data_IF_265047336377
#
_entry.id   IF_265047336377
#
_cell.length_a   1.000
_cell.length_b   1.000
_cell.length_c   1.000
_cell.angle_alpha   90.00
_cell.angle_beta   90.00
_cell.angle_gamma   90.00
#
_symmetry.space_group_name_H-M   'P 1'
#
loop_
_entity.id
_entity.type
_entity.pdbx_description
1 polymer ?
#
# COMPACT_ATOMS: atom_id res chain seq x y z
N UNK A 1 -52.60 13.32 -28.89
CA UNK A 1 -53.28 13.82 -28.22
C UNK A 1 -54.10 12.48 -27.85
N UNK A 2 -54.60 12.45 -26.25
CA UNK A 2 -55.57 11.67 -25.68
C UNK A 2 -54.59 9.97 -25.47
N UNK A 3 -55.54 9.20 -24.57
CA UNK A 3 -56.72 9.11 -22.92
C UNK A 3 -55.95 7.70 -22.21
N UNK A 4 -55.94 7.52 -21.32
CA UNK A 4 -55.85 6.17 -20.52
C UNK A 4 -57.06 5.28 -20.78
N UNK A 5 -57.22 4.11 -20.18
CA UNK A 5 -57.97 3.12 -19.95
C UNK A 5 -57.70 1.85 -19.78
N UNK A 6 -57.72 1.42 -18.16
CA UNK A 6 -57.89 -0.04 -18.13
C UNK A 6 -60.00 -0.22 -17.36
N UNK A 7 -59.71 -1.49 -17.04
CA UNK A 7 -59.32 -2.60 -16.49
C UNK A 7 -60.24 -3.94 -16.95
N UNK A 8 -60.59 -4.71 -15.53
CA UNK A 8 -61.78 -5.68 -15.40
C UNK A 8 -60.88 -7.27 -15.86
N UNK A 9 -61.51 -8.24 -15.47
CA UNK A 9 -61.68 -9.17 -14.87
C UNK A 9 -61.47 -10.36 -14.38
N UNK A 10 -61.49 -11.23 -13.63
CA UNK A 10 -62.04 -11.40 -11.88
C UNK A 10 -61.51 -12.32 -11.26
N UNK A 11 -61.93 -12.72 -9.85
CA UNK A 11 -61.97 -13.75 -9.19
C UNK A 11 -60.61 -14.79 -8.69
N UNK A 12 -60.71 -15.42 -7.89
CA UNK A 12 -61.89 -15.99 -6.52
C UNK A 12 -60.89 -16.12 -5.24
N UNK A 13 -62.35 -15.69 -4.19
CA UNK A 13 -61.44 -16.10 -3.04
C UNK A 13 -62.65 -17.85 -2.87
N UNK A 14 -62.92 -18.22 -1.88
CA UNK A 14 -61.13 -18.96 -0.57
C UNK A 14 -61.73 -19.98 -0.21
N UNK A 15 -60.94 -20.44 1.01
CA UNK A 15 -60.90 -21.75 2.05
C UNK A 15 -60.56 -21.41 3.33
N UNK A 16 -60.84 -22.17 4.12
CA UNK A 16 -60.23 -22.14 5.54
C UNK A 16 -60.01 -23.11 6.60
N UNK A 17 -58.93 -23.22 7.13
CA UNK A 17 -59.01 -24.16 8.47
C UNK A 17 -57.43 -23.51 9.30
N UNK A 18 -58.00 -23.30 10.45
CA UNK A 18 -56.91 -22.83 11.82
C UNK A 18 -56.45 -24.21 12.59
N UNK A 19 -55.02 -23.81 13.39
CA UNK A 19 -54.75 -24.65 14.22
C UNK A 19 -53.49 -23.85 14.90
N UNK A 20 -53.29 -23.74 16.20
CA UNK A 20 -52.35 -22.11 16.93
C UNK A 20 -51.58 -23.31 17.58
N UNK A 21 -50.81 -23.58 18.20
CA UNK A 21 -49.82 -23.17 19.47
C UNK A 21 -48.30 -22.44 19.22
N UNK A 22 -47.20 -21.99 20.32
CA UNK A 22 -48.23 -20.95 21.10
C UNK A 22 -46.88 -19.87 21.51
N UNK A 23 -47.15 -18.68 21.31
CA UNK A 23 -46.99 -17.50 21.67
C UNK A 23 -45.65 -17.38 22.85
N UNK A 24 -44.46 -16.95 22.55
CA UNK A 24 -44.20 -15.68 23.26
C UNK A 24 -42.98 -14.69 22.80
N UNK A 25 -43.35 -13.27 22.75
CA UNK A 25 -42.06 -12.30 22.83
C UNK A 25 -41.42 -11.91 24.39
N UNK A 26 -40.46 -11.90 24.37
CA UNK A 26 -39.79 -10.53 24.95
C UNK A 26 -38.59 -10.25 24.02
N UNK A 27 -38.58 -8.97 24.30
CA UNK A 27 -37.27 -8.38 23.73
C UNK A 27 -36.58 -7.62 25.11
N UNK A 28 -35.06 -8.43 25.40
CA UNK A 28 -34.21 -7.48 25.82
C UNK A 28 -32.57 -7.78 25.62
N UNK A 29 -31.87 -6.94 25.50
CA UNK A 29 -30.41 -6.82 25.39
C UNK A 29 -29.54 -7.97 25.49
N UNK A 30 -28.43 -8.44 25.21
CA UNK A 30 -27.15 -8.75 25.77
C UNK A 30 -26.30 -8.92 24.59
N UNK A 31 -25.09 -8.00 25.01
CA UNK A 31 -24.26 -7.65 23.69
C UNK A 31 -23.24 -8.41 23.67
N UNK A 32 -22.76 -9.56 23.41
CA UNK A 32 -21.69 -10.52 23.16
C UNK A 32 -20.57 -10.09 22.21
N UNK A 33 -20.14 -9.72 22.63
CA UNK A 33 -18.91 -8.77 22.17
C UNK A 33 -17.66 -10.27 21.99
N UNK A 34 -17.43 -10.50 20.38
CA UNK A 34 -16.43 -11.88 19.95
C UNK A 34 -15.83 -10.86 19.61
N UNK A 35 -14.48 -10.19 20.12
CA UNK A 35 -13.21 -9.78 19.53
C UNK A 35 -12.96 -11.01 18.77
N UNK A 36 -12.50 -10.19 17.15
CA UNK A 36 -11.56 -10.88 16.66
C UNK A 36 -9.90 -11.21 17.24
N UNK A 37 -9.32 -12.38 17.14
CA UNK A 37 -8.05 -12.48 17.52
C UNK A 37 -7.13 -11.81 17.26
N UNK A 38 -6.24 -11.00 17.62
CA UNK A 38 -5.18 -10.23 17.07
C UNK A 38 -4.21 -11.57 16.32
N UNK A 39 -3.82 -10.78 15.20
CA UNK A 39 -3.12 -11.34 14.10
C UNK A 39 -1.76 -10.66 14.67
N UNK A 40 -0.72 -12.11 14.99
CA UNK A 40 0.68 -11.60 15.82
C UNK A 40 1.20 -10.67 15.07
N UNK A 41 1.63 -9.51 15.84
CA UNK A 41 3.12 -8.63 15.48
C UNK A 41 3.61 -9.37 14.37
N UNK A 42 3.79 -9.00 13.07
CA UNK A 42 5.04 -9.74 12.38
C UNK A 42 6.31 -9.08 13.34
N UNK A 43 7.09 -9.81 13.22
CA UNK A 43 9.09 -9.65 13.23
C UNK A 43 9.13 -9.22 11.90
N UNK A 44 10.09 -7.83 11.66
CA UNK A 44 10.34 -7.30 10.51
C UNK A 44 10.88 -8.97 9.11
N UNK A 45 10.26 -8.97 8.47
CA UNK A 45 10.18 -9.84 7.42
C UNK A 45 11.24 -8.88 6.10
N UNK A 46 12.59 -9.48 6.14
CA UNK A 46 13.02 -8.74 5.31
C UNK A 46 12.57 -8.07 3.83
N UNK A 47 12.81 -6.43 3.85
CA UNK A 47 12.02 -5.71 2.69
C UNK A 47 12.38 -6.47 1.54
N UNK A 48 10.75 -6.04 1.00
CA UNK A 48 11.02 -6.91 0.00
C UNK A 48 11.06 -5.61 -1.38
N UNK A 49 12.59 -5.37 -1.60
CA UNK A 49 13.13 -4.56 -2.13
C UNK A 49 12.62 -4.45 -4.18
N UNK A 50 12.61 -3.64 -4.67
CA UNK A 50 11.99 -3.24 -6.27
C UNK A 50 12.84 -4.75 -6.99
N UNK A 51 12.25 -4.49 -8.47
CA UNK A 51 13.24 -5.68 -9.15
C UNK A 51 13.03 -4.83 -10.25
N UNK A 52 14.33 -4.11 -10.84
CA UNK A 52 14.61 -3.18 -11.65
C UNK A 52 16.49 -3.12 -12.33
N UNK A 53 16.77 -2.06 -13.06
CA UNK A 53 18.19 -2.56 -12.85
C UNK A 53 18.77 -2.31 -11.66
N UNK A 54 20.37 -3.13 -11.65
CA UNK A 54 21.09 -2.61 -10.60
C UNK A 54 22.56 -1.89 -10.52
N UNK A 55 22.58 -0.66 -10.05
CA UNK A 55 23.50 -0.51 -9.67
C UNK A 55 24.82 -0.36 -8.17
N UNK A 56 25.57 0.07 -8.06
CA UNK A 56 26.42 -0.40 -6.58
C UNK A 56 26.90 0.96 -5.72
N UNK A 57 26.83 1.07 -4.90
CA UNK A 57 27.29 2.30 -3.80
C UNK A 57 29.01 2.74 -4.56
N UNK A 58 29.23 3.86 -4.75
CA UNK A 58 30.38 4.03 -4.85
C UNK A 58 31.42 4.57 -3.56
N UNK A 59 30.24 5.85 -3.25
CA UNK A 59 30.31 6.93 -2.19
C UNK A 59 29.30 7.14 -1.47
N UNK A 60 29.99 7.32 -0.02
CA UNK A 60 29.19 7.77 0.88
C UNK A 60 29.35 8.99 1.77
N UNK A 61 28.52 9.98 1.87
CA UNK A 61 29.14 11.47 2.12
C UNK A 61 27.85 11.81 2.96
N UNK A 62 27.24 11.27 4.56
CA UNK A 62 26.23 11.61 4.86
C UNK A 62 25.15 11.36 4.52
N UNK A 63 23.98 12.03 4.44
CA UNK A 63 23.40 11.38 3.59
C UNK A 63 22.93 11.66 2.05
N UNK A 64 24.19 12.23 1.55
CA UNK A 64 24.74 12.10 0.03
C UNK A 64 25.19 10.75 -0.54
N UNK A 65 24.74 9.86 -1.12
CA UNK A 65 25.02 8.72 -1.86
C UNK A 65 25.37 8.60 -3.29
N UNK A 66 26.67 7.82 -3.68
CA UNK A 66 26.77 7.87 -4.96
C UNK A 66 27.32 6.67 -5.55
N UNK A 67 26.07 6.26 -6.41
CA UNK A 67 26.10 5.13 -6.74
C UNK A 67 25.86 4.78 -8.38
N UNK A 68 26.27 3.94 -8.66
CA UNK A 68 27.23 3.42 -10.35
C UNK A 68 26.81 2.15 -11.22
N UNK A 69 26.26 2.48 -12.17
CA UNK A 69 25.73 1.43 -13.01
C UNK A 69 26.19 1.68 -14.07
N UNK A 70 25.86 0.04 -14.92
CA UNK A 70 26.60 -0.36 -15.46
C UNK A 70 25.92 -0.02 -16.92
N UNK A 71 24.38 -0.63 -17.31
CA UNK A 71 23.88 -0.51 -18.85
C UNK A 71 22.67 0.91 -18.82
N UNK A 72 22.44 1.27 -17.49
CA UNK A 72 21.36 1.86 -17.32
C UNK A 72 21.25 2.97 -16.15
N UNK A 73 21.55 4.01 -17.07
CA UNK A 73 21.34 5.39 -15.57
C UNK A 73 19.69 6.03 -15.69
N UNK A 74 19.66 5.93 -14.41
CA UNK A 74 17.85 5.87 -13.80
C UNK A 74 17.88 7.55 -13.86
N UNK A 75 16.61 8.29 -14.10
CA UNK A 75 16.39 9.61 -14.45
C UNK A 75 16.71 10.38 -13.14
N UNK A 76 16.60 11.31 -12.97
CA UNK A 76 17.20 12.52 -11.98
C UNK A 76 15.38 12.62 -10.90
N UNK A 77 15.34 12.07 -10.33
CA UNK A 77 14.04 12.28 -9.70
C UNK A 77 13.51 10.66 -9.31
N UNK A 78 13.96 10.09 -9.98
CA UNK A 78 13.72 8.36 -9.57
C UNK A 78 13.87 7.63 -8.43
N UNK A 79 13.33 6.90 -7.65
CA UNK A 79 14.16 6.33 -6.39
C UNK A 79 14.19 5.49 -6.51
N UNK A 80 15.70 4.89 -6.10
CA UNK A 80 16.28 3.53 -5.91
C UNK A 80 16.61 2.89 -4.46
N UNK A 81 16.52 1.52 -4.29
CA UNK A 81 16.37 0.76 -2.68
C UNK A 81 17.61 -0.02 -2.50
N UNK A 82 17.66 -0.31 -1.31
CA UNK A 82 19.26 -0.94 -0.83
C UNK A 82 18.46 -1.19 0.44
N UNK A 83 19.22 -2.54 0.80
CA UNK A 83 18.63 -3.26 1.94
C UNK A 83 20.11 -2.54 2.82
N UNK A 84 19.49 -1.99 4.04
CA UNK A 84 20.66 -1.27 5.25
C UNK A 84 20.23 -2.25 6.84
N UNK A 85 21.01 -2.82 6.66
CA UNK A 85 20.57 -4.52 7.68
C UNK A 85 19.56 -4.64 8.05
N UNK A 86 18.56 -5.19 6.96
CA UNK A 86 17.27 -5.24 7.20
C UNK A 86 16.05 -4.60 7.15
N UNK A 87 16.68 -2.82 6.23
CA UNK A 87 15.97 -2.16 6.72
C UNK A 87 15.85 -1.85 5.03
N UNK A 88 14.53 -1.10 4.32
CA UNK A 88 14.64 -0.51 3.35
C UNK A 88 14.78 1.02 3.50
N UNK A 89 16.08 1.29 2.92
CA UNK A 89 16.21 2.69 2.74
C UNK A 89 16.47 3.16 1.21
N UNK A 90 15.97 4.21 0.79
CA UNK A 90 14.91 4.46 -0.12
C UNK A 90 16.24 5.92 -0.66
N UNK A 91 16.59 6.04 -1.65
CA UNK A 91 17.49 6.99 -2.17
C UNK A 91 16.64 7.73 -3.66
N UNK A 92 16.49 8.81 -3.39
CA UNK A 92 16.23 9.88 -4.56
C UNK A 92 17.10 9.96 -5.28
N UNK A 93 17.36 9.76 -6.86
CA UNK A 93 18.48 11.05 -7.48
C UNK A 93 18.26 12.07 -8.13
N UNK A 94 19.46 12.71 -7.13
CA UNK A 94 19.32 14.16 -7.37
C UNK A 94 20.01 14.80 -8.48
N UNK A 95 21.06 13.94 -9.33
CA UNK A 95 21.78 14.61 -10.49
C UNK A 95 22.29 13.54 -10.66
N UNK A 96 23.27 13.51 -12.08
CA UNK A 96 23.87 12.55 -12.73
C UNK A 96 25.31 13.22 -12.88
N UNK A 97 26.27 12.40 -12.29
CA UNK A 97 27.77 13.18 -12.23
C UNK A 97 28.96 12.90 -13.28
N UNK A 98 28.38 12.12 -14.39
CA UNK A 98 28.98 11.29 -15.21
C UNK A 98 29.90 9.92 -14.79
N UNK A 99 30.29 8.84 -15.96
CA UNK A 99 30.57 8.17 -15.46
C UNK A 99 29.91 6.94 -14.62
N UNK A 100 28.66 6.73 -16.02
CA UNK A 100 27.22 6.13 -15.50
C UNK A 100 27.29 6.05 -14.08
N UNK A 101 27.10 7.31 -13.46
CA UNK A 101 27.32 7.41 -11.84
C UNK A 101 25.44 8.27 -11.65
N UNK A 102 25.04 7.94 -10.75
CA UNK A 102 24.05 8.79 -10.19
C UNK A 102 24.31 9.59 -8.73
N UNK A 103 24.50 10.70 -8.59
CA UNK A 103 24.26 11.01 -7.24
C UNK A 103 23.04 11.19 -6.52
N UNK A 104 22.88 10.71 -5.23
CA UNK A 104 21.11 10.64 -4.48
C UNK A 104 21.44 11.28 -3.59
N UNK A 105 20.02 10.99 -3.02
CA UNK A 105 19.86 11.51 -1.69
C UNK A 105 18.72 10.61 -0.96
N UNK A 106 19.48 10.54 0.60
CA UNK A 106 19.00 8.99 1.51
C UNK A 106 17.62 9.51 2.03
N UNK A 107 16.45 8.86 2.18
CA UNK A 107 15.52 9.16 2.45
C UNK A 107 15.47 8.73 4.42
N UNK A 108 16.49 8.46 4.56
CA UNK A 108 16.87 7.75 5.95
C UNK A 108 18.01 7.70 6.20
N UNK A 109 18.42 7.40 7.40
CA UNK A 109 19.61 6.99 7.85
C UNK A 109 20.62 6.16 6.81
N UNK A 110 21.78 6.75 6.65
CA UNK A 110 23.01 6.31 5.44
C UNK A 110 24.09 5.14 6.33
N UNK A 111 24.17 5.47 7.80
CA UNK A 111 24.67 4.73 8.40
C UNK A 111 24.61 2.83 7.97
N UNK A 112 25.89 2.43 7.72
CA UNK A 112 25.87 1.30 7.68
C UNK A 112 25.77 0.60 6.40
N UNK A 113 25.74 1.87 5.09
CA UNK A 113 26.10 1.14 3.88
C UNK A 113 27.46 1.48 3.56
N UNK A 114 27.74 0.31 2.91
CA UNK A 114 29.10 0.02 2.41
C UNK A 114 29.16 0.14 0.96
N UNK A 115 30.24 0.70 0.24
CA UNK A 115 30.79 0.34 -1.26
C UNK A 115 30.80 -0.73 -1.58
N UNK A 116 29.95 -0.87 -2.73
CA UNK A 116 30.33 -2.44 -3.51
C UNK A 116 28.66 -2.75 -3.35
N UNK A 117 28.03 -1.91 -2.51
CA UNK A 117 26.48 -2.87 -2.00
C UNK A 117 25.45 -2.32 -3.23
N UNK A 118 24.70 -3.41 -3.09
CA UNK A 118 23.31 -3.08 -4.67
C UNK A 118 22.75 -2.64 -4.29
N UNK A 119 22.24 -1.45 -5.29
CA UNK A 119 20.75 -0.82 -5.04
C UNK A 119 20.02 -0.77 -6.79
N UNK A 120 18.84 -0.99 -6.09
CA UNK A 120 17.96 -1.34 -7.61
C UNK A 120 17.17 -0.13 -7.69
N UNK A 121 17.15 0.62 -8.50
CA UNK A 121 16.54 1.39 -9.39
C UNK A 121 14.80 0.99 -9.43
N UNK A 122 13.65 1.72 -9.34
CA UNK A 122 12.40 1.13 -9.30
C UNK A 122 11.83 1.31 -10.63
N UNK A 123 12.17 2.27 -11.07
CA UNK A 123 12.44 2.72 -12.62
C UNK A 123 11.46 3.74 -13.07
N UNK A 124 11.19 4.40 -11.37
CA UNK A 124 9.91 5.52 -11.27
C UNK A 124 10.24 6.84 -10.05
N UNK A 125 9.50 7.81 -10.00
CA UNK A 125 10.08 8.47 -8.43
C UNK A 125 8.85 7.80 -7.29
N UNK A 126 9.36 8.79 -6.49
CA UNK A 126 8.72 8.26 -4.83
C UNK A 126 7.35 8.66 -4.87
N UNK A 127 6.92 7.43 -4.79
CA UNK A 127 5.22 7.33 -4.68
C UNK A 127 4.63 7.03 -3.63
N UNK A 128 4.16 7.94 -3.14
CA UNK A 128 3.24 7.62 -1.43
C UNK A 128 1.60 7.93 -2.16
N UNK A 129 0.65 7.13 -1.62
CA UNK A 129 -0.45 6.53 -1.42
C UNK A 129 -1.20 7.74 -1.18
N UNK A 130 -2.61 8.05 -1.92
CA UNK A 130 -3.69 9.28 -1.78
C UNK A 130 -4.72 8.63 -1.59
N UNK A 131 -5.83 9.90 -1.77
CA UNK A 131 -7.21 9.43 -1.42
C UNK A 131 -7.77 9.63 -0.38
N UNK A 132 -9.11 9.67 -0.28
CA UNK A 132 -9.88 9.70 1.45
C UNK A 132 -8.95 8.38 2.21
N UNK A 133 -8.61 7.32 1.55
CA UNK A 133 -8.11 6.32 2.78
C UNK A 133 -6.62 6.36 3.86
N UNK A 134 -6.05 7.27 3.36
CA UNK A 134 -5.18 8.04 4.02
C UNK A 134 -5.06 9.41 4.77
N UNK A 135 -6.58 10.16 4.82
CA UNK A 135 -7.33 10.64 5.90
C UNK A 135 -7.48 10.11 7.62
N UNK A 136 -7.02 10.63 8.34
CA UNK A 136 -6.69 10.73 9.97
C UNK A 136 -5.21 9.86 9.97
N UNK A 137 -4.80 9.75 9.06
CA UNK A 137 -3.23 8.81 9.21
C UNK A 137 -2.40 10.37 9.16
N UNK A 138 -0.95 8.99 9.95
CA UNK A 138 0.31 9.88 10.12
C UNK A 138 0.98 9.07 9.12
N UNK A 139 1.69 10.04 7.96
CA UNK A 139 3.00 9.74 7.19
C UNK A 139 4.22 10.15 7.34
N UNK A 140 4.95 9.11 6.33
CA UNK A 140 6.61 9.20 6.68
C UNK A 140 6.94 10.04 5.36
N UNK A 141 7.57 10.20 4.86
CA UNK A 141 8.48 10.48 3.26
C UNK A 141 8.46 9.75 2.42
N UNK A 142 8.43 8.36 2.75
CA UNK A 142 8.00 7.24 1.80
C UNK A 142 7.27 5.96 1.60
#
# INVERSE_FOLDING_TARGET
MAKAATPKTAAQTASAAAKKPAAKKPAAKTAAAKAPAAKKSSAPAKPKLAKGPVGRVVQVIGAVVDVQFTDHLPQILNALETDNGGLRLVLEVAQHLGENTVRTIAMDSSEGLVRGQEVTDTGAPIAVPVGDETLGRIMNVI
#
